data_IF_146827482029
#
_entry.id   IF_146827482029
#
_cell.length_a   1.000
_cell.length_b   1.000
_cell.length_c   1.000
_cell.angle_alpha   90.00
_cell.angle_beta   90.00
_cell.angle_gamma   90.00
#
_symmetry.space_group_name_H-M   'P 1'
#
loop_
_entity.id
_entity.type
_entity.pdbx_description
1 polymer ?
#
# COMPACT_ATOMS: atom_id res chain seq x y z
N UNK A 1 57.41 -23.65 49.27
CA UNK A 1 56.59 -24.02 48.15
C UNK A 1 55.34 -24.75 48.93
N UNK A 2 53.97 -24.42 49.40
CA UNK A 2 53.04 -24.67 50.05
C UNK A 2 51.99 -24.73 49.09
N UNK A 3 51.39 -25.58 48.55
CA UNK A 3 49.99 -25.42 47.86
C UNK A 3 48.99 -26.21 48.49
N UNK A 4 48.00 -25.13 48.84
CA UNK A 4 46.53 -25.20 49.85
C UNK A 4 45.72 -25.46 48.66
N UNK A 5 45.32 -27.03 48.59
CA UNK A 5 44.17 -27.90 48.01
C UNK A 5 42.73 -27.21 48.65
N UNK A 6 41.62 -26.12 48.24
CA UNK A 6 40.41 -26.06 48.57
C UNK A 6 39.73 -26.71 48.41
N UNK A 7 38.98 -27.63 49.27
CA UNK A 7 38.20 -28.61 48.69
C UNK A 7 36.67 -27.97 49.36
N UNK A 8 36.36 -27.86 48.44
CA UNK A 8 34.65 -27.21 48.31
C UNK A 8 33.64 -28.44 48.44
N UNK A 9 33.33 -28.98 50.06
CA UNK A 9 32.41 -29.63 50.41
C UNK A 9 30.75 -29.47 49.41
N UNK A 10 30.71 -30.13 48.15
CA UNK A 10 29.38 -30.39 48.15
C UNK A 10 28.46 -31.57 48.48
N UNK A 11 27.66 -30.64 49.69
CA UNK A 11 26.75 -31.54 50.18
C UNK A 11 25.67 -32.59 49.46
N UNK A 12 25.79 -33.62 49.26
CA UNK A 12 24.47 -34.12 48.89
C UNK A 12 23.32 -34.67 49.22
N UNK A 13 22.51 -33.99 49.27
CA UNK A 13 21.19 -34.49 50.07
C UNK A 13 20.69 -35.73 48.98
N UNK A 14 21.09 -36.29 49.49
CA UNK A 14 20.05 -38.21 49.03
C UNK A 14 18.86 -38.30 49.66
N UNK A 15 17.64 -38.04 50.07
CA UNK A 15 16.57 -38.44 50.66
C UNK A 15 15.52 -38.10 50.28
N UNK A 16 14.77 -39.69 49.64
CA UNK A 16 13.75 -39.70 48.92
C UNK A 16 12.23 -38.54 49.27
N UNK A 17 11.65 -38.15 48.65
CA UNK A 17 10.03 -37.95 48.75
C UNK A 17 9.60 -37.22 47.54
N UNK A 18 9.22 -37.67 46.76
CA UNK A 18 8.77 -37.30 44.99
C UNK A 18 8.57 -35.78 44.41
N UNK A 19 9.37 -35.15 43.56
CA UNK A 19 9.81 -33.89 43.35
C UNK A 19 8.46 -33.49 42.93
N UNK A 20 7.38 -33.29 43.59
CA UNK A 20 6.70 -31.98 43.41
C UNK A 20 7.48 -31.03 43.21
N UNK A 21 7.95 -30.93 41.61
CA UNK A 21 8.46 -29.71 41.42
C UNK A 21 7.65 -28.70 41.50
N UNK A 22 8.44 -27.80 42.44
CA UNK A 22 7.31 -26.04 42.85
C UNK A 22 7.01 -25.58 41.58
N UNK A 23 5.64 -25.61 41.56
CA UNK A 23 4.95 -25.20 40.38
C UNK A 23 5.15 -23.29 40.10
N UNK A 24 5.70 -22.91 38.98
CA UNK A 24 5.80 -21.85 38.99
C UNK A 24 4.37 -20.99 39.05
N UNK A 25 3.18 -21.95 39.31
CA UNK A 25 2.19 -20.88 39.36
C UNK A 25 2.07 -20.45 40.64
N UNK A 26 2.35 -21.24 41.73
CA UNK A 26 2.55 -21.11 42.91
C UNK A 26 3.21 -19.50 43.89
N UNK A 27 3.86 -19.13 42.71
CA UNK A 27 5.12 -17.66 43.13
C UNK A 27 4.02 -16.35 43.38
N UNK A 28 4.18 -15.74 44.40
CA UNK A 28 3.96 -14.92 45.03
C UNK A 28 3.94 -13.71 44.02
N UNK A 29 2.86 -13.28 42.98
CA UNK A 29 2.78 -11.84 42.49
C UNK A 29 3.92 -10.89 41.98
N UNK A 30 4.33 -10.46 43.74
CA UNK A 30 5.63 -9.60 43.96
C UNK A 30 6.58 -9.89 43.47
N UNK A 31 7.57 -11.74 43.18
CA UNK A 31 8.36 -11.95 42.77
C UNK A 31 8.32 -12.31 41.29
N UNK A 32 6.92 -12.24 40.85
CA UNK A 32 6.63 -12.33 38.90
C UNK A 32 6.82 -11.26 38.70
N UNK A 33 6.67 -10.15 39.19
CA UNK A 33 6.89 -8.45 39.33
C UNK A 33 7.82 -8.05 38.85
N UNK A 34 8.89 -8.80 39.96
CA UNK A 34 10.28 -8.42 39.78
C UNK A 34 11.16 -9.02 38.78
N UNK A 35 10.84 -10.44 38.96
CA UNK A 35 11.08 -10.98 37.42
C UNK A 35 11.22 -10.48 36.13
N UNK A 36 9.69 -9.99 36.44
CA UNK A 36 9.27 -9.47 35.05
C UNK A 36 9.56 -7.64 34.43
N UNK A 37 10.30 -7.00 35.49
CA UNK A 37 10.94 -5.78 35.44
C UNK A 37 12.51 -5.77 34.77
N UNK A 38 13.33 -7.24 34.93
CA UNK A 38 14.25 -7.48 34.48
C UNK A 38 14.22 -7.92 32.58
N UNK A 39 12.92 -8.26 32.34
CA UNK A 39 12.69 -8.30 30.95
C UNK A 39 12.10 -7.28 29.77
N UNK A 40 12.46 -7.33 28.85
CA UNK A 40 11.79 -6.53 27.85
C UNK A 40 10.24 -6.34 27.69
N UNK A 41 9.80 -5.68 26.90
CA UNK A 41 8.38 -5.97 26.58
C UNK A 41 7.99 -6.75 26.24
N UNK A 42 8.12 -7.27 25.13
CA UNK A 42 8.14 -8.69 24.66
C UNK A 42 8.20 -9.76 25.10
N UNK A 43 9.23 -9.39 25.69
CA UNK A 43 9.85 -10.71 26.68
C UNK A 43 8.90 -10.94 27.58
N UNK A 44 8.42 -9.79 28.80
CA UNK A 44 7.29 -9.49 29.50
C UNK A 44 5.87 -10.27 29.04
N UNK A 45 5.48 -10.33 27.79
CA UNK A 45 4.44 -10.94 27.29
C UNK A 45 4.80 -12.04 27.13
N UNK A 46 5.85 -13.09 26.74
CA UNK A 46 5.77 -14.39 26.71
C UNK A 46 5.67 -14.98 28.01
N UNK A 47 6.46 -14.36 28.76
CA UNK A 47 6.08 -14.88 29.97
C UNK A 47 4.81 -15.08 30.24
N UNK A 48 4.22 -13.96 30.51
CA UNK A 48 2.33 -13.80 30.85
C UNK A 48 2.02 -14.81 30.05
N UNK A 49 2.19 -15.29 29.02
CA UNK A 49 1.67 -15.72 28.17
C UNK A 49 1.27 -17.42 28.34
N UNK A 50 3.22 -17.69 28.75
CA UNK A 50 3.36 -19.03 28.85
C UNK A 50 2.85 -19.42 30.08
N UNK A 51 3.02 -18.65 31.23
CA UNK A 51 1.88 -18.89 32.55
C UNK A 51 0.40 -18.95 32.35
N UNK A 52 0.21 -18.29 31.24
CA UNK A 52 -1.67 -18.21 31.47
C UNK A 52 -2.33 -20.13 30.51
N UNK A 53 -1.53 -20.60 29.76
CA UNK A 53 -1.07 -21.80 29.28
C UNK A 53 -1.37 -22.85 29.94
N UNK A 54 -0.53 -22.28 31.29
CA UNK A 54 -0.63 -23.84 32.13
C UNK A 54 -1.92 -23.61 33.27
N UNK A 55 -2.74 -22.29 33.07
CA UNK A 55 -3.93 -22.28 34.43
C UNK A 55 -4.74 -21.82 33.76
N UNK A 56 -5.65 -22.46 33.23
CA UNK A 56 -6.98 -21.78 32.73
C UNK A 56 -7.92 -20.97 33.45
N UNK A 57 -7.41 -20.43 34.32
CA UNK A 57 -8.11 -19.38 35.49
C UNK A 57 -6.86 -18.47 36.05
N UNK A 58 -5.50 -17.97 35.07
CA UNK A 58 -5.11 -17.07 35.83
C UNK A 58 -5.93 -15.84 35.50
N UNK A 59 -5.86 -15.17 37.35
CA UNK A 59 -6.17 -13.65 37.38
C UNK A 59 -6.11 -12.99 36.73
N UNK A 60 -6.48 -11.76 36.12
CA UNK A 60 -6.54 -10.70 35.41
C UNK A 60 -4.73 -10.22 36.49
N UNK A 61 -5.09 -9.76 37.50
CA UNK A 61 -4.63 -9.20 38.54
C UNK A 61 -2.81 -9.63 38.65
N UNK A 62 -2.47 -10.77 38.19
CA UNK A 62 -1.53 -11.95 37.47
C UNK A 62 -0.94 -11.37 36.36
N UNK A 63 -1.87 -11.09 35.37
CA UNK A 63 -1.30 -10.90 33.75
C UNK A 63 -1.12 -9.45 34.13
N UNK A 64 -1.59 -8.51 34.80
CA UNK A 64 -1.35 -7.16 34.97
C UNK A 64 -0.16 -6.78 35.65
N UNK A 65 0.58 -7.57 37.04
CA UNK A 65 1.62 -7.62 37.51
C UNK A 65 2.99 -8.16 36.66
N UNK A 66 2.58 -8.64 35.90
CA UNK A 66 3.71 -9.24 35.22
C UNK A 66 3.55 -8.32 33.78
N UNK A 67 2.72 -8.20 32.99
CA UNK A 67 2.74 -7.49 31.97
C UNK A 67 2.95 -5.61 32.21
N UNK A 68 2.36 -5.71 32.78
CA UNK A 68 1.98 -3.96 33.28
C UNK A 68 0.85 -2.96 32.65
N UNK A 69 0.58 -1.90 32.81
CA UNK A 69 -0.72 -1.06 31.82
C UNK A 69 -0.32 -0.65 30.51
N UNK A 70 0.42 -0.70 30.28
CA UNK A 70 0.76 0.37 29.10
C UNK A 70 1.40 -0.48 28.09
N UNK A 71 0.75 -0.77 27.49
CA UNK A 71 0.68 -0.97 25.62
C UNK A 71 0.02 -0.66 24.89
N UNK A 72 0.20 0.51 24.49
CA UNK A 72 -0.36 1.77 23.55
C UNK A 72 0.48 1.09 22.18
N UNK A 73 1.92 0.61 22.19
CA UNK A 73 2.51 0.15 20.92
C UNK A 73 2.77 -1.27 21.24
N UNK A 74 2.46 -2.48 20.48
CA UNK A 74 3.19 -3.82 20.29
C UNK A 74 3.83 -3.97 18.85
N UNK A 75 5.14 -4.09 18.82
CA UNK A 75 6.20 -4.13 18.04
C UNK A 75 6.76 -5.74 18.60
N UNK A 76 6.65 -6.53 17.51
CA UNK A 76 7.28 -7.38 17.31
C UNK A 76 8.66 -7.76 17.33
N UNK A 77 9.14 -6.32 16.64
CA UNK A 77 10.40 -6.10 15.87
C UNK A 77 11.53 -5.96 16.89
N UNK A 78 11.21 -5.78 18.33
CA UNK A 78 12.33 -6.00 19.25
C UNK A 78 12.11 -7.60 20.02
N UNK A 79 11.49 -8.25 19.32
CA UNK A 79 11.98 -9.65 19.25
C UNK A 79 13.01 -10.23 18.72
N UNK A 80 13.80 -11.07 19.53
CA UNK A 80 14.77 -12.11 18.50
C UNK A 80 14.25 -12.42 17.42
N UNK A 81 14.90 -11.99 16.22
CA UNK A 81 14.65 -12.60 14.83
C UNK A 81 14.13 -14.45 14.62
N UNK A 82 14.46 -15.47 15.59
CA UNK A 82 14.42 -16.71 15.66
C UNK A 82 13.29 -16.93 16.53
N UNK A 83 13.06 -16.01 17.65
CA UNK A 83 12.11 -16.55 18.26
C UNK A 83 10.93 -15.98 17.67
N UNK A 84 10.90 -14.88 16.92
CA UNK A 84 9.61 -14.07 15.89
C UNK A 84 9.33 -14.89 14.76
N UNK A 85 10.25 -15.61 14.08
CA UNK A 85 10.01 -16.72 13.17
C UNK A 85 9.26 -18.24 14.10
N UNK A 86 9.38 -17.98 15.22
CA UNK A 86 8.54 -19.58 15.84
C UNK A 86 7.58 -19.41 16.66
N UNK A 87 6.95 -18.04 16.36
CA UNK A 87 5.30 -17.61 16.89
C UNK A 87 4.42 -18.21 15.92
N UNK A 88 3.77 -18.85 16.34
CA UNK A 88 2.37 -19.32 15.70
C UNK A 88 1.08 -17.80 16.00
N UNK A 89 -0.07 -18.39 15.14
CA UNK A 89 -1.18 -17.76 15.44
C UNK A 89 -1.72 -18.16 16.88
N UNK A 90 -1.31 -18.92 17.77
CA UNK A 90 -1.55 -19.06 19.01
C UNK A 90 -1.15 -18.39 19.84
N UNK A 91 0.28 -18.05 19.72
CA UNK A 91 1.01 -17.32 20.68
C UNK A 91 0.45 -15.92 20.53
N UNK A 92 0.23 -15.92 19.15
CA UNK A 92 -0.41 -13.93 19.04
C UNK A 92 -1.36 -13.91 19.67
N UNK A 93 -2.53 -14.64 19.32
CA UNK A 93 -3.63 -14.70 20.19
C UNK A 93 -3.34 -14.40 21.64
N UNK A 94 -2.78 -15.48 22.15
CA UNK A 94 -2.51 -15.27 23.75
C UNK A 94 -2.15 -14.05 24.41
N UNK A 95 -0.68 -13.61 23.50
CA UNK A 95 -0.31 -12.06 23.89
C UNK A 95 -1.10 -11.43 23.66
N UNK A 96 -2.30 -11.44 22.70
CA UNK A 96 -3.03 -10.33 22.64
C UNK A 96 -4.13 -10.10 23.75
N UNK A 97 -4.66 -11.52 24.31
CA UNK A 97 -5.65 -11.74 24.89
C UNK A 97 -4.74 -11.16 26.53
N UNK A 98 -3.26 -11.93 26.81
CA UNK A 98 -2.96 -11.59 28.43
C UNK A 98 -3.22 -9.79 28.27
N UNK A 99 -2.98 -9.11 26.86
CA UNK A 99 -2.94 -7.54 27.39
C UNK A 99 -4.09 -6.96 27.08
N UNK A 100 -5.34 -7.24 26.64
CA UNK A 100 -6.43 -6.86 26.55
C UNK A 100 -6.21 -5.60 25.17
N UNK A 101 -5.68 -6.48 24.56
CA UNK A 101 -5.13 -5.42 23.15
C UNK A 101 -6.37 -4.60 22.59
N UNK A 102 -7.51 -5.50 22.35
CA UNK A 102 -8.98 -5.09 22.06
C UNK A 102 -9.06 -3.54 22.59
N UNK A 103 -8.57 -3.05 24.14
CA UNK A 103 -8.52 -2.13 24.55
C UNK A 103 -7.69 -1.43 25.05
N UNK A 104 -6.38 -1.59 24.88
CA UNK A 104 -5.55 -1.03 25.26
C UNK A 104 -4.10 -0.84 23.94
N UNK A 105 -4.11 -1.57 22.64
CA UNK A 105 -3.23 -1.38 21.71
C UNK A 105 -3.48 -0.48 20.69
N UNK A 106 -2.72 0.68 20.86
CA UNK A 106 -3.17 1.50 19.37
C UNK A 106 -2.49 1.40 17.89
N UNK A 107 -1.39 0.88 18.62
CA UNK A 107 -0.39 0.08 17.01
C UNK A 107 0.06 -1.06 17.22
N UNK A 108 -0.18 -1.96 16.42
CA UNK A 108 0.61 -3.16 16.27
C UNK A 108 1.50 -3.64 15.00
N UNK A 109 2.61 -3.97 15.06
CA UNK A 109 3.46 -4.12 14.38
C UNK A 109 3.69 -6.01 14.38
N UNK A 110 3.49 -6.81 13.36
CA UNK A 110 3.96 -8.26 13.21
C UNK A 110 5.48 -8.50 12.58
N UNK A 111 6.12 -7.52 12.97
CA UNK A 111 7.55 -7.37 12.29
C UNK A 111 8.29 -8.80 12.83
N UNK A 112 8.64 -9.62 11.54
CA UNK A 112 9.60 -10.87 11.67
C UNK A 112 8.64 -12.31 12.40
N UNK A 113 7.03 -11.68 12.23
CA UNK A 113 6.57 -12.73 12.73
C UNK A 113 6.03 -13.85 11.20
N UNK A 114 6.97 -14.57 10.72
CA UNK A 114 6.57 -14.80 9.15
C UNK A 114 5.66 -15.99 9.04
N UNK A 115 5.13 -16.76 10.34
CA UNK A 115 4.49 -17.95 10.13
C UNK A 115 2.95 -17.55 10.74
N UNK A 116 2.07 -16.39 11.03
CA UNK A 116 1.61 -16.00 11.40
C UNK A 116 0.71 -15.85 9.87
N UNK A 117 -0.58 -16.23 10.41
CA UNK A 117 -1.63 -16.60 8.84
C UNK A 117 -2.59 -15.49 9.05
N UNK A 118 -2.81 -14.80 10.13
CA UNK A 118 -3.67 -13.59 10.85
C UNK A 118 -4.98 -14.38 11.61
N UNK A 119 -5.04 -15.50 12.03
CA UNK A 119 -6.27 -16.30 12.98
C UNK A 119 -5.43 -15.34 14.35
N UNK A 120 -4.57 -15.41 14.87
CA UNK A 120 -3.73 -14.85 15.76
C UNK A 120 -4.47 -13.51 16.44
N UNK A 121 -4.68 -12.74 14.90
CA UNK A 121 -5.17 -11.85 15.56
C UNK A 121 -6.99 -11.40 15.44
N UNK A 122 -7.82 -12.61 16.38
CA UNK A 122 -8.79 -12.21 17.09
C UNK A 122 -9.64 -11.40 17.95
N UNK A 123 -8.27 -11.69 18.68
CA UNK A 123 -8.57 -10.95 20.13
C UNK A 123 -8.88 -8.85 20.02
N UNK A 124 -8.32 -8.90 18.35
CA UNK A 124 -8.32 -7.27 18.45
C UNK A 124 -9.47 -7.08 17.57
N UNK A 125 -10.65 -7.87 17.27
CA UNK A 125 -12.12 -8.12 16.66
C UNK A 125 -12.86 -7.13 17.42
N UNK A 126 -13.39 -5.88 16.42
CA UNK A 126 -14.29 -5.16 17.36
C UNK A 126 -13.70 -4.23 17.85
N UNK A 127 -11.98 -3.70 18.01
CA UNK A 127 -11.55 -2.69 18.66
C UNK A 127 -11.88 -1.47 18.50
N UNK A 128 -12.14 -0.32 19.07
CA UNK A 128 -12.26 1.38 18.45
C UNK A 128 -11.22 1.90 18.54
N UNK A 129 -10.07 1.48 19.33
CA UNK A 129 -8.60 2.23 19.78
C UNK A 129 -7.62 2.06 18.58
N UNK A 130 -7.87 0.81 18.01
CA UNK A 130 -6.68 0.59 17.16
C UNK A 130 -6.02 1.37 15.62
N UNK A 131 -5.30 2.18 15.62
CA UNK A 131 -5.32 3.43 14.97
C UNK A 131 -4.03 2.68 13.98
N UNK A 132 -3.36 1.77 14.41
CA UNK A 132 -2.52 1.21 13.00
C UNK A 132 -2.21 -0.68 13.52
N UNK A 133 -2.14 -0.88 12.34
CA UNK A 133 -2.02 -2.63 12.08
C UNK A 133 -0.69 -2.40 10.79
N UNK A 134 0.44 -2.97 10.88
CA UNK A 134 1.38 -3.59 10.18
C UNK A 134 1.34 -4.96 10.34
N UNK A 135 1.28 -5.18 8.91
CA UNK A 135 1.48 -6.60 8.16
C UNK A 135 2.31 -6.83 7.51
N UNK A 136 3.46 -6.12 7.39
CA UNK A 136 4.98 -6.54 6.32
C UNK A 136 5.51 -7.43 6.55
N UNK A 137 5.78 -7.54 7.93
CA UNK A 137 6.78 -8.71 8.13
C UNK A 137 7.54 -9.01 8.38
N UNK A 138 8.02 -7.72 7.35
CA UNK A 138 9.61 -7.53 7.57
C UNK A 138 9.99 -6.04 8.47
N UNK A 139 11.07 -6.49 8.36
CA UNK A 139 12.20 -5.23 9.67
C UNK A 139 12.08 -3.99 8.70
N UNK A 140 12.45 -2.69 9.64
CA UNK A 140 12.80 -1.47 9.04
C UNK A 140 13.93 -1.57 7.86
N UNK A 141 14.96 -2.03 7.97
CA UNK A 141 15.81 -2.49 6.85
C UNK A 141 15.64 -3.95 6.17
N UNK A 142 15.20 -4.05 5.98
CA UNK A 142 14.75 -5.75 5.58
C UNK A 142 14.36 -5.48 4.16
N UNK A 143 14.31 -6.45 3.35
CA UNK A 143 14.27 -6.03 1.66
C UNK A 143 12.56 -6.77 2.06
N UNK A 144 11.53 -6.19 1.54
CA UNK A 144 10.12 -6.98 1.14
C UNK A 144 9.96 -8.23 0.66
N UNK A 145 10.89 -8.67 0.14
CA UNK A 145 10.91 -9.95 -0.73
C UNK A 145 11.67 -11.35 0.28
N UNK A 146 9.90 -12.02 0.55
CA UNK A 146 9.91 -12.85 1.72
C UNK A 146 10.29 -13.85 0.28
N UNK A 147 11.09 -14.99 0.76
CA UNK A 147 11.74 -15.88 -0.57
C UNK A 147 10.58 -17.15 -0.76
N UNK A 148 9.11 -16.64 0.36
CA UNK A 148 8.67 -17.95 0.61
C UNK A 148 7.21 -16.94 0.35
N UNK A 149 5.83 -17.39 0.10
CA UNK A 149 4.40 -16.36 0.21
C UNK A 149 4.46 -16.43 1.35
N UNK A 150 4.18 -15.39 1.92
CA UNK A 150 4.03 -14.78 3.46
C UNK A 150 2.34 -15.59 3.79
N UNK A 151 1.96 -16.21 4.73
CA UNK A 151 1.19 -17.01 5.30
C UNK A 151 -0.24 -16.67 5.83
N UNK A 152 0.25 -14.74 6.02
CA UNK A 152 -1.20 -13.87 5.99
C UNK A 152 -2.20 -14.22 5.07
N UNK A 153 -3.15 -14.97 5.50
CA UNK A 153 -4.80 -15.14 4.66
C UNK A 153 -5.69 -14.13 4.70
N UNK A 154 -6.05 -13.36 3.31
CA UNK A 154 -6.90 -12.50 3.71
C UNK A 154 -8.23 -12.86 3.91
N UNK A 155 -8.70 -14.25 4.47
CA UNK A 155 -9.96 -15.08 4.49
C UNK A 155 -9.74 -14.95 5.89
N UNK A 156 -8.70 -14.67 6.92
CA UNK A 156 -8.79 -14.74 8.51
C UNK A 156 -8.81 -13.29 8.33
N UNK A 157 -7.77 -12.38 8.08
CA UNK A 157 -7.76 -10.98 8.86
C UNK A 157 -8.51 -10.57 7.95
N UNK A 158 -9.04 -10.00 7.06
CA UNK A 158 -10.46 -9.36 6.59
C UNK A 158 -12.01 -9.31 7.21
N UNK A 159 -12.25 -10.31 7.91
CA UNK A 159 -13.44 -10.46 9.04
C UNK A 159 -13.32 -9.84 10.50
N UNK A 160 -11.91 -9.77 10.95
CA UNK A 160 -11.67 -9.09 12.01
C UNK A 160 -11.33 -7.37 11.54
N UNK A 161 -10.74 -6.94 10.33
CA UNK A 161 -10.67 -5.64 9.98
C UNK A 161 -11.81 -5.43 9.81
N UNK A 162 -13.20 -6.22 8.89
CA UNK A 162 -14.21 -5.14 8.57
C UNK A 162 -14.70 -5.04 10.42
N UNK A 163 -14.98 -5.39 11.05
CA UNK A 163 -15.17 -5.45 12.77
C UNK A 163 -14.81 -4.49 13.17
N UNK A 164 -13.75 -4.11 12.36
CA UNK A 164 -13.12 -3.28 13.71
C UNK A 164 -13.77 -1.39 13.05
N UNK A 165 -13.80 -1.65 11.31
CA UNK A 165 -14.07 -0.67 10.55
C UNK A 165 -15.73 -0.85 10.58
N UNK A 166 -16.66 -1.45 10.89
CA UNK A 166 -18.04 -1.37 10.86
C UNK A 166 -18.44 -0.51 12.28
N UNK A 167 -17.17 -0.31 13.38
CA UNK A 167 -17.59 0.31 14.49
C UNK A 167 -17.66 1.43 14.28
N UNK A 168 -19.02 2.55 15.02
CA UNK A 168 -18.76 3.84 15.65
C UNK A 168 -17.81 4.35 16.10
N UNK A 169 -16.85 4.92 15.92
CA UNK A 169 -15.55 5.63 16.53
C UNK A 169 -14.19 4.92 16.42
N UNK A 170 -14.54 3.60 15.24
CA UNK A 170 -12.95 3.34 14.77
C UNK A 170 -11.96 4.42 14.61
N UNK A 171 -10.69 3.93 15.10
CA UNK A 171 -9.85 4.88 15.05
C UNK A 171 -8.51 4.13 13.63
N UNK A 172 -8.74 3.60 13.34
CA UNK A 172 -8.16 2.34 12.38
C UNK A 172 -7.70 3.39 11.32
N UNK A 173 -6.54 4.25 10.98
CA UNK A 173 -5.91 5.25 10.20
C UNK A 173 -4.91 4.68 9.24
N UNK A 174 -4.17 3.28 9.57
CA UNK A 174 -3.41 2.75 8.49
C UNK A 174 -3.02 1.23 9.01
N UNK A 175 -3.40 0.62 7.60
CA UNK A 175 -3.34 -0.71 7.79
C UNK A 175 -2.10 -0.80 6.52
N UNK A 176 -1.45 -1.90 6.74
CA UNK A 176 -0.07 -2.08 5.71
C UNK A 176 0.10 -3.75 5.45
N UNK A 177 -0.28 -3.90 4.45
CA UNK A 177 -0.37 -5.37 4.59
C UNK A 177 1.46 -5.79 3.78
N UNK A 178 1.32 -7.24 3.61
CA UNK A 178 2.74 -7.51 2.85
C UNK A 178 3.13 -7.27 1.47
N UNK A 179 4.31 -6.96 0.81
CA UNK A 179 4.23 -6.63 -0.13
C UNK A 179 4.17 -7.31 -1.65
N UNK A 180 3.84 -8.88 -1.39
CA UNK A 180 3.42 -9.49 -2.36
C UNK A 180 2.07 -9.84 -2.52
N UNK A 181 1.13 -9.32 -1.45
CA UNK A 181 -0.25 -9.41 -1.68
C UNK A 181 -0.64 -8.17 -2.72
N UNK A 182 0.19 -6.93 -2.60
CA UNK A 182 0.16 -5.81 -3.33
C UNK A 182 0.62 -5.89 -5.05
N UNK A 183 1.63 -7.14 -5.29
CA UNK A 183 2.52 -7.44 -6.68
C UNK A 183 1.44 -8.48 -7.18
N UNK A 184 1.04 -9.66 -6.43
CA UNK A 184 -0.11 -10.27 -6.94
C UNK A 184 -1.05 -9.94 -7.27
N UNK A 185 -1.86 -8.80 -7.17
CA UNK A 185 -3.12 -7.89 -7.50
C UNK A 185 -2.41 -7.72 -8.84
N UNK A 186 -1.24 -6.85 -8.70
CA UNK A 186 -0.95 -6.49 -9.77
C UNK A 186 -0.49 -6.95 -11.12
N UNK A 187 -0.26 -8.54 -10.67
CA UNK A 187 1.02 -9.16 -11.55
C UNK A 187 -0.29 -10.56 -12.57
N UNK A 188 -1.45 -10.86 -11.60
CA UNK A 188 -2.50 -11.78 -12.17
C UNK A 188 -3.32 -10.78 -13.48
N UNK A 189 -3.19 -9.60 -13.71
CA UNK A 189 -3.21 -8.89 -15.03
C UNK A 189 -2.54 -9.30 -16.35
N UNK A 190 -1.39 -9.84 -16.26
CA UNK A 190 -0.86 -9.70 -17.41
C UNK A 190 -0.82 -11.26 -18.05
N UNK A 191 -1.22 -12.20 -17.55
CA UNK A 191 -1.18 -13.73 -17.27
C UNK A 191 -2.76 -14.82 -17.79
N UNK A 192 -3.41 -14.21 -18.38
CA UNK A 192 -4.19 -15.30 -19.01
C UNK A 192 -5.54 -14.74 -19.89
N UNK A 193 -4.70 -14.89 -21.29
CA UNK A 193 -5.20 -16.17 -22.42
C UNK A 193 -4.53 -17.42 -22.65
N UNK A 194 -4.83 -18.35 -21.47
CA UNK A 194 -5.08 -20.05 -21.89
C UNK A 194 -6.22 -20.27 -21.31
N UNK A 195 -7.12 -20.90 -22.05
CA UNK A 195 -9.20 -21.46 -21.26
C UNK A 195 -8.01 -23.37 -21.20
N UNK A 196 -8.42 -23.03 -19.53
CA UNK A 196 -8.03 -24.66 -19.04
C UNK A 196 -10.18 -24.59 -18.86
N UNK A 197 -10.42 -25.20 -19.57
CA UNK A 197 -11.80 -25.94 -18.89
C UNK A 197 -11.72 -27.47 -17.96
N UNK A 198 -11.82 -27.65 -16.62
CA UNK A 198 -11.78 -28.72 -15.92
C UNK A 198 -11.98 -28.54 -14.59
N UNK A 199 -13.05 -28.18 -14.24
CA UNK A 199 -14.16 -28.54 -12.79
C UNK A 199 -13.36 -28.12 -11.38
N UNK A 200 -14.63 -28.18 -10.50
CA UNK A 200 -14.28 -27.83 -8.90
C UNK A 200 -14.01 -26.17 -8.75
N UNK A 201 -15.26 -25.66 -8.76
CA UNK A 201 -15.47 -24.54 -7.97
C UNK A 201 -14.46 -24.20 -6.55
N UNK A 202 -13.60 -23.60 -6.24
CA UNK A 202 -13.48 -22.97 -4.77
C UNK A 202 -13.49 -21.79 -5.35
N UNK A 203 -15.24 -20.70 -5.11
CA UNK A 203 -15.22 -19.55 -5.23
C UNK A 203 -14.10 -18.02 -4.47
N UNK A 204 -13.16 -18.29 -5.38
CA UNK A 204 -12.48 -17.10 -4.68
C UNK A 204 -12.74 -15.79 -4.39
N UNK A 205 -12.77 -15.27 -2.87
CA UNK A 205 -13.24 -13.99 -2.67
C UNK A 205 -12.88 -13.10 -3.35
N UNK A 206 -13.42 -12.34 -4.30
CA UNK A 206 -12.55 -11.38 -4.94
C UNK A 206 -13.11 -10.18 -4.86
N UNK A 207 -12.23 -9.05 -4.68
CA UNK A 207 -11.96 -7.79 -4.52
C UNK A 207 -13.33 -7.04 -5.07
N UNK A 208 -14.03 -7.44 -6.34
CA UNK A 208 -15.51 -7.65 -7.02
C UNK A 208 -16.29 -7.44 -6.04
N UNK A 209 -15.98 -8.44 -4.76
CA UNK A 209 -17.11 -9.20 -4.41
C UNK A 209 -17.73 -8.15 -3.14
N UNK A 210 -16.77 -7.17 -2.69
CA UNK A 210 -16.77 -6.15 -1.59
C UNK A 210 -17.60 -5.15 -2.05
N UNK A 211 -18.79 -5.03 -0.90
CA UNK A 211 -19.88 -3.57 -1.27
C UNK A 211 -19.45 -2.12 -2.02
N UNK A 212 -19.75 -1.26 -2.60
CA UNK A 212 -19.43 -0.43 -3.02
C UNK A 212 -18.74 0.66 -2.16
N UNK A 213 -19.48 0.35 -0.88
CA UNK A 213 -19.36 1.78 0.36
C UNK A 213 -18.23 1.64 0.70
N UNK A 214 -17.58 -0.14 1.02
CA UNK A 214 -16.19 0.32 1.45
C UNK A 214 -15.00 0.35 0.74
N UNK A 215 -15.18 0.25 -0.68
CA UNK A 215 -14.23 0.56 -1.84
C UNK A 215 -14.54 1.64 -1.88
N UNK A 216 -15.29 2.64 -1.76
CA UNK A 216 -15.63 4.19 -2.03
C UNK A 216 -14.72 4.88 -0.64
N UNK A 217 -15.17 4.03 0.85
CA UNK A 217 -14.13 4.43 1.62
C UNK A 217 -12.51 4.52 1.77
N UNK A 218 -12.32 3.26 1.20
CA UNK A 218 -10.41 3.12 0.90
C UNK A 218 -10.17 4.05 -0.09
N UNK A 219 -10.99 4.43 -1.37
CA UNK A 219 -10.63 5.38 -2.33
C UNK A 219 -10.23 6.57 -1.93
N UNK A 220 -11.06 6.97 -0.74
CA UNK A 220 -11.25 8.33 0.30
C UNK A 220 -9.96 8.54 0.22
N UNK A 221 -9.06 7.55 0.75
CA UNK A 221 -7.95 7.45 1.59
C UNK A 221 -6.43 7.70 0.32
N UNK A 222 -6.63 7.73 -1.03
CA UNK A 222 -6.03 7.22 -1.72
C UNK A 222 -5.36 8.60 -2.73
N UNK A 223 -4.64 9.02 -2.93
CA UNK A 223 -4.00 10.25 -3.64
C UNK A 223 -4.96 10.03 -5.33
N UNK A 224 -4.90 11.04 -5.79
CA UNK A 224 -6.03 10.63 -7.10
C UNK A 224 -5.56 9.95 -8.15
N UNK A 225 -4.47 10.03 -8.35
CA UNK A 225 -3.80 8.52 -9.51
C UNK A 225 -4.16 7.40 -9.18
N UNK A 226 -3.86 6.78 -7.40
CA UNK A 226 -3.75 5.86 -7.02
C UNK A 226 -5.34 5.36 -6.88
N UNK A 227 -6.57 6.31 -6.85
CA UNK A 227 -7.43 6.03 -7.16
C UNK A 227 -8.02 5.66 -7.86
N UNK A 228 -7.54 6.95 -9.22
CA UNK A 228 -7.90 6.17 -10.45
C UNK A 228 -7.94 4.49 -10.96
N UNK A 229 -6.20 4.34 -10.35
CA UNK A 229 -5.93 3.52 -10.92
C UNK A 229 -6.52 2.09 -10.31
N UNK A 230 -6.69 2.02 -8.92
CA UNK A 230 -7.68 1.10 -8.41
C UNK A 230 -8.96 1.04 -8.98
N UNK A 231 -10.22 2.26 -9.18
CA UNK A 231 -10.81 2.13 -9.70
C UNK A 231 -10.86 1.40 -11.47
N UNK A 232 -9.74 1.67 -11.96
CA UNK A 232 -9.56 1.19 -13.41
C UNK A 232 -8.97 -0.59 -13.07
N UNK A 233 -8.84 -0.97 -11.75
CA UNK A 233 -8.69 -2.50 -11.97
C UNK A 233 -9.39 -2.92 -11.90
N UNK A 234 -10.22 -2.61 -10.69
CA UNK A 234 -11.66 -3.16 -10.45
C UNK A 234 -12.64 -3.03 -11.35
N UNK A 235 -12.64 -1.90 -12.66
CA UNK A 235 -13.67 -2.29 -14.02
C UNK A 235 -13.03 -3.40 -15.25
N UNK A 236 -11.77 -3.63 -14.88
CA UNK A 236 -11.15 -4.72 -16.09
C UNK A 236 -11.84 -6.27 -15.94
N UNK A 237 -12.20 -6.17 -14.13
CA UNK A 237 -13.07 -7.49 -13.85
C UNK A 237 -14.10 -7.41 -13.59
N UNK A 238 -15.03 -7.15 -14.37
CA UNK A 238 -16.43 -7.12 -14.50
C UNK A 238 -16.63 -5.97 -15.87
N UNK A 239 -17.19 -6.92 -16.95
CA UNK A 239 -17.88 -6.06 -17.75
C UNK A 239 -19.50 -5.57 -18.15
N UNK A 240 -20.20 -5.86 -17.04
CA UNK A 240 -21.40 -5.11 -17.05
C UNK A 240 -22.27 -4.34 -15.79
N UNK A 241 -21.66 -4.38 -15.24
CA UNK A 241 -22.19 -3.96 -13.81
C UNK A 241 -21.47 -2.61 -13.24
N UNK A 242 -20.45 -2.10 -14.33
CA UNK A 242 -18.94 -0.98 -13.76
C UNK A 242 -19.45 0.00 -13.62
N UNK A 243 -20.28 0.74 -14.18
CA UNK A 243 -20.50 2.77 -14.26
C UNK A 243 -21.15 3.30 -12.95
N UNK A 244 -21.95 2.70 -12.61
CA UNK A 244 -22.29 3.44 -11.09
C UNK A 244 -21.02 3.47 -9.64
N UNK A 245 -20.79 1.75 -9.78
CA UNK A 245 -20.12 0.98 -8.61
C UNK A 245 -18.43 2.02 -9.14
N UNK A 246 -17.99 2.18 -10.67
CA UNK A 246 -16.77 2.72 -10.50
C UNK A 246 -17.15 4.29 -10.53
N UNK A 247 -18.34 5.05 -10.71
CA UNK A 247 -18.42 6.46 -10.33
C UNK A 247 -18.53 6.56 -8.91
N UNK A 248 -19.06 5.76 -8.14
CA UNK A 248 -19.12 5.91 -6.61
C UNK A 248 -17.57 5.56 -5.94
N UNK A 249 -16.90 5.31 -6.74
CA UNK A 249 -15.03 4.84 -6.34
C UNK A 249 -14.43 6.11 -6.53
N UNK A 250 -14.28 6.57 -7.93
CA UNK A 250 -13.56 7.21 -8.73
C UNK A 250 -14.18 8.78 -8.00
N UNK A 251 -15.31 8.89 -7.66
CA UNK A 251 -15.88 10.12 -7.07
C UNK A 251 -16.21 11.24 -8.22
N UNK A 252 -16.62 12.20 -7.87
CA UNK A 252 -17.08 13.23 -9.03
C UNK A 252 -16.18 14.38 -9.70
N UNK A 253 -15.07 14.34 -8.65
CA UNK A 253 -14.43 15.69 -8.70
C UNK A 253 -12.67 15.20 -9.67
N UNK A 254 -12.70 15.49 -10.87
CA UNK A 254 -11.81 15.17 -11.28
C UNK A 254 -10.89 16.31 -12.24
N UNK A 255 -10.60 17.31 -11.98
CA UNK A 255 -9.70 18.27 -12.49
C UNK A 255 -8.08 18.43 -13.14
N UNK A 256 -7.69 17.48 -12.20
CA UNK A 256 -6.40 17.61 -12.42
C UNK A 256 -5.89 15.51 -12.09
N UNK A 257 -4.78 15.17 -12.92
CA UNK A 257 -4.57 13.93 -12.67
C UNK A 257 -2.94 14.15 -12.95
N UNK A 258 -2.05 13.97 -12.23
CA UNK A 258 -0.93 14.05 -11.85
C UNK A 258 -0.25 12.90 -11.44
N UNK A 259 0.40 12.32 -11.87
CA UNK A 259 0.82 11.16 -12.55
C UNK A 259 2.47 11.01 -11.06
N UNK A 260 2.27 12.50 -10.74
CA UNK A 260 3.94 12.68 -9.61
C UNK A 260 3.35 12.70 -8.73
N UNK A 261 2.05 12.31 -8.10
CA UNK A 261 1.76 12.09 -6.99
C UNK A 261 1.72 10.60 -6.59
N UNK A 262 2.05 9.90 -7.03
CA UNK A 262 2.23 8.44 -6.92
C UNK A 262 3.90 7.96 -6.68
N UNK A 263 4.15 6.83 -6.60
CA UNK A 263 5.51 5.99 -6.06
C UNK A 263 6.41 6.59 -7.58
N UNK A 264 7.30 6.68 -7.71
CA UNK A 264 8.01 6.88 -9.05
C UNK A 264 7.88 5.52 -9.66
N UNK A 265 8.80 4.56 -8.85
CA UNK A 265 8.49 2.87 -8.94
C UNK A 265 7.17 2.35 -9.89
N UNK A 266 5.92 3.27 -9.35
CA UNK A 266 5.03 2.16 -9.55
C UNK A 266 4.88 3.04 -11.13
N UNK A 267 4.53 4.71 -11.07
CA UNK A 267 4.73 5.14 -11.85
C UNK A 267 5.61 4.42 -13.38
N UNK A 268 6.67 4.20 -13.13
CA UNK A 268 7.57 4.12 -14.19
C UNK A 268 6.87 2.63 -14.73
N UNK A 269 5.95 1.95 -14.37
CA UNK A 269 5.38 0.95 -14.48
C UNK A 269 4.10 0.52 -15.43
N UNK A 270 3.54 1.49 -15.41
CA UNK A 270 2.57 2.11 -16.59
C UNK A 270 2.82 2.01 -17.75
N UNK A 271 1.57 1.06 -17.96
CA UNK A 271 1.51 1.32 -19.43
C UNK A 271 0.67 1.74 -20.63
N UNK A 272 0.29 1.63 -21.71
CA UNK A 272 -0.55 2.45 -22.49
C UNK A 272 -1.97 2.22 -22.28
N UNK A 273 -1.81 0.77 -22.08
CA UNK A 273 -3.42 0.31 -21.32
C UNK A 273 -3.98 0.53 -20.52
N UNK A 274 -2.70 0.67 -19.23
CA UNK A 274 -3.59 0.66 -17.78
C UNK A 274 -3.97 2.62 -17.99
N UNK A 275 -3.46 3.46 -18.55
CA UNK A 275 -3.66 4.77 -18.42
C UNK A 275 -4.54 5.08 -19.54
N UNK A 276 -5.03 4.36 -20.25
CA UNK A 276 -6.51 4.17 -21.29
C UNK A 276 -7.46 4.09 -20.73
N UNK A 277 -7.43 2.91 -19.46
CA UNK A 277 -8.59 2.23 -18.54
C UNK A 277 -8.42 3.52 -17.53
N UNK A 278 -7.64 4.21 -17.28
CA UNK A 278 -7.74 5.72 -15.83
C UNK A 278 -8.62 6.39 -16.81
N UNK A 279 -8.00 6.71 -18.13
CA UNK A 279 -8.91 8.21 -18.60
C UNK A 279 -10.23 7.59 -18.77
N UNK A 280 -10.38 6.91 -19.54
CA UNK A 280 -11.83 6.31 -19.63
C UNK A 280 -12.78 6.00 -18.10
N UNK A 281 -12.45 5.49 -17.06
CA UNK A 281 -12.78 5.16 -15.67
C UNK A 281 -13.31 6.58 -15.27
N UNK A 282 -12.15 7.44 -15.62
CA UNK A 282 -12.17 8.75 -14.70
C UNK A 282 -13.39 10.00 -15.39
N UNK A 283 -13.61 9.31 -17.40
CA UNK A 283 -14.70 9.85 -17.80
C UNK A 283 -13.65 11.37 -18.26
N UNK A 284 -12.23 11.12 -18.63
CA UNK A 284 -11.64 11.94 -18.83
C UNK A 284 -11.62 13.96 -19.79
N UNK A 285 -12.06 12.59 -20.86
CA UNK A 285 -12.58 13.50 -21.99
C UNK A 285 -13.85 15.21 -21.71
N UNK A 286 -14.21 14.33 -20.76
CA UNK A 286 -15.71 14.98 -20.41
C UNK A 286 -15.53 15.98 -18.81
N UNK A 287 -14.12 15.76 -18.16
CA UNK A 287 -14.17 15.73 -16.48
C UNK A 287 -12.89 16.74 -16.57
N UNK A 288 -11.24 15.77 -17.35
CA UNK A 288 -10.13 16.56 -17.04
C UNK A 288 -9.73 17.16 -17.73
N UNK A 289 -9.74 18.79 -16.57
CA UNK A 289 -8.79 19.78 -16.98
C UNK A 289 -7.02 19.53 -17.12
N UNK A 290 -6.04 18.98 -16.52
CA UNK A 290 -4.52 18.93 -16.04
C UNK A 290 -4.34 17.30 -16.25
N UNK A 291 -3.77 16.78 -16.91
CA UNK A 291 -2.98 15.38 -17.29
C UNK A 291 -1.77 16.01 -17.63
N UNK A 292 -0.56 15.62 -16.18
CA UNK A 292 0.39 15.25 -16.44
C UNK A 292 0.89 13.94 -15.97
N UNK A 293 1.85 13.18 -16.84
CA UNK A 293 2.26 11.85 -17.22
C UNK A 293 3.80 11.72 -16.74
N UNK A 294 3.78 12.44 -15.58
CA UNK A 294 4.96 12.23 -14.71
C UNK A 294 5.82 11.39 -14.35
N UNK A 295 6.53 10.56 -14.53
CA UNK A 295 7.53 9.49 -14.48
C UNK A 295 6.82 8.35 -15.21
N UNK A 296 5.72 8.69 -16.05
CA UNK A 296 5.48 7.42 -17.00
C UNK A 296 6.19 7.22 -18.16
N UNK A 297 7.49 6.74 -17.97
CA UNK A 297 8.55 6.63 -18.70
C UNK A 297 8.19 5.85 -20.07
N UNK A 298 7.74 4.86 -19.82
CA UNK A 298 7.23 3.54 -20.84
C UNK A 298 5.89 3.71 -21.41
N UNK A 299 5.26 4.90 -21.76
CA UNK A 299 3.70 4.67 -22.46
C UNK A 299 4.36 5.55 -24.24
N UNK A 300 3.67 5.03 -24.48
CA UNK A 300 4.23 5.25 -26.20
C UNK A 300 3.00 6.29 -26.84
N UNK A 301 2.10 6.67 -26.01
CA UNK A 301 0.87 7.61 -26.48
C UNK A 301 -0.17 6.93 -26.60
N UNK A 302 -0.44 5.94 -27.08
CA UNK A 302 -0.88 5.39 -27.70
C UNK A 302 -2.53 5.47 -26.33
N UNK A 303 -2.07 5.38 -24.62
CA UNK A 303 -3.44 5.48 -23.61
C UNK A 303 -3.32 7.00 -23.86
N UNK A 304 -3.33 7.91 -24.43
CA UNK A 304 -4.17 9.20 -24.35
C UNK A 304 -5.18 8.99 -25.59
N UNK A 305 -5.61 8.16 -26.14
CA UNK A 305 -6.70 7.97 -26.39
C UNK A 305 -8.19 8.27 -26.44
N UNK A 306 -8.50 8.32 -25.29
CA UNK A 306 -9.68 8.89 -24.49
C UNK A 306 -9.68 9.95 -24.04
N UNK A 307 -8.82 10.80 -24.51
CA UNK A 307 -8.64 12.32 -24.59
C UNK A 307 -9.04 13.12 -25.80
N UNK A 308 -9.38 12.62 -26.74
CA UNK A 308 -9.47 12.81 -28.15
C UNK A 308 -10.94 13.66 -28.01
N UNK A 309 -11.10 14.79 -28.93
CA UNK A 309 -11.97 15.70 -28.81
C UNK A 309 -12.06 16.28 -27.81
N UNK A 310 -11.54 16.21 -26.55
CA UNK A 310 -11.62 16.82 -25.74
C UNK A 310 -11.86 18.48 -25.96
N UNK A 311 -13.15 19.07 -25.64
CA UNK A 311 -13.01 20.68 -25.05
C UNK A 311 -12.53 21.24 -24.12
N UNK A 312 -12.94 20.22 -22.72
CA UNK A 312 -12.21 20.86 -21.65
C UNK A 312 -11.26 21.46 -21.10
N UNK A 313 -10.22 20.03 -21.67
CA UNK A 313 -8.60 19.53 -21.09
C UNK A 313 -8.02 21.33 -21.26
N UNK A 314 -7.24 21.24 -20.20
CA UNK A 314 -6.65 23.02 -19.76
C UNK A 314 -4.93 22.98 -20.36
N UNK A 315 -4.49 21.89 -20.14
CA UNK A 315 -3.36 21.33 -19.93
C UNK A 315 -2.60 19.86 -19.96
N UNK A 316 -1.86 19.36 -21.00
CA UNK A 316 -1.57 18.50 -21.09
C UNK A 316 -0.03 18.60 -21.07
N UNK A 317 0.46 17.97 -19.95
CA UNK A 317 2.30 17.63 -19.81
C UNK A 317 2.57 16.67 -19.73
N UNK A 318 3.48 16.24 -21.36
CA UNK A 318 4.08 15.21 -21.46
C UNK A 318 5.44 15.00 -21.50
N UNK A 319 5.96 15.80 -20.60
CA UNK A 319 7.51 15.75 -20.05
C UNK A 319 7.85 14.79 -19.72
N UNK A 320 7.07 13.85 -19.37
CA UNK A 320 7.74 12.66 -18.27
C UNK A 320 8.13 12.65 -16.99
N UNK A 321 8.93 14.06 -16.95
CA UNK A 321 9.89 13.91 -15.40
C UNK A 321 9.45 14.66 -14.65
N UNK A 322 9.33 14.63 -13.44
CA UNK A 322 8.76 15.49 -11.91
C UNK A 322 9.61 16.94 -12.29
N UNK A 323 8.81 17.55 -11.53
CA UNK A 323 9.45 19.10 -11.00
C UNK A 323 11.05 19.26 -10.80
N UNK A 324 11.38 19.75 -11.01
CA UNK A 324 13.21 20.16 -11.08
C UNK A 324 14.16 18.78 -11.57
N UNK A 325 13.68 17.67 -12.08
CA UNK A 325 14.18 16.92 -12.71
C UNK A 325 14.89 16.89 -14.21
N UNK A 326 16.26 16.12 -14.40
CA UNK A 326 16.69 16.52 -15.50
C UNK A 326 15.50 16.11 -16.50
N UNK A 327 15.28 16.97 -18.04
CA UNK A 327 14.35 16.51 -18.92
C UNK A 327 14.89 15.62 -19.58
N UNK A 328 16.33 15.25 -19.82
CA UNK A 328 17.01 14.05 -20.94
C UNK A 328 16.64 12.74 -19.67
N UNK A 329 16.11 11.71 -20.78
CA UNK A 329 15.68 10.80 -20.07
C UNK A 329 16.32 9.85 -20.44
N UNK A 330 17.10 8.62 -19.89
CA UNK A 330 17.93 7.62 -20.59
C UNK A 330 17.45 6.23 -19.99
N UNK A 331 16.78 5.39 -20.60
CA UNK A 331 16.98 5.43 -21.69
C UNK A 331 15.85 6.03 -22.22
N UNK A 332 16.04 6.71 -23.65
CA UNK A 332 15.02 7.74 -24.49
C UNK A 332 13.67 7.12 -24.24
N UNK A 333 12.58 7.94 -23.92
CA UNK A 333 10.84 7.17 -23.74
C UNK A 333 10.64 6.72 -24.64
N UNK A 334 9.62 5.27 -25.02
CA UNK A 334 9.38 5.24 -26.56
C UNK A 334 7.71 6.09 -27.14
N UNK A 335 7.84 7.33 -26.59
CA UNK A 335 6.53 8.21 -26.12
C UNK A 335 6.63 8.56 -27.89
N UNK A 336 5.58 8.17 -28.78
CA UNK A 336 5.46 9.06 -30.26
C UNK A 336 5.04 9.91 -30.90
N UNK A 337 5.19 10.58 -31.86
CA UNK A 337 4.20 11.34 -31.93
C UNK A 337 3.44 11.01 -33.14
N UNK A 338 3.77 10.06 -33.87
CA UNK A 338 2.32 9.12 -34.57
C UNK A 338 1.46 9.16 -33.99
N UNK A 339 1.80 8.68 -32.47
CA UNK A 339 0.33 8.06 -31.77
C UNK A 339 -0.14 9.54 -31.23
N UNK A 340 0.72 10.61 -30.96
CA UNK A 340 0.21 11.56 -29.64
C UNK A 340 -0.27 12.36 -30.76
N UNK A 341 0.04 12.78 -31.80
CA UNK A 341 0.15 14.20 -32.62
C UNK A 341 -1.46 14.03 -33.13
N UNK A 342 -2.32 12.95 -33.37
CA UNK A 342 -3.37 12.58 -34.29
C UNK A 342 -4.45 13.26 -32.80
N UNK A 343 -4.56 12.86 -31.61
CA UNK A 343 -4.83 13.18 -29.93
C UNK A 343 -5.40 14.83 -30.34
N UNK A 344 -3.99 15.19 -30.28
CA UNK A 344 -3.93 16.34 -30.30
C UNK A 344 -4.62 17.31 -30.85
N UNK A 345 -4.58 16.92 -32.34
CA UNK A 345 -4.81 17.48 -33.34
C UNK A 345 -6.89 17.71 -33.13
N UNK A 346 -7.37 16.61 -32.85
CA UNK A 346 -8.23 16.29 -32.97
C UNK A 346 -9.02 17.43 -31.38
N UNK A 347 -8.04 17.33 -30.46
CA UNK A 347 -8.76 18.65 -29.25
C UNK A 347 -8.60 19.89 -29.76
N UNK A 348 -7.65 20.30 -30.86
CA UNK A 348 -7.22 21.70 -31.19
C UNK A 348 -8.35 22.37 -32.03
N UNK A 349 -8.35 20.84 -32.72
CA UNK A 349 -9.73 21.02 -33.98
C UNK A 349 -11.13 20.91 -33.25
N UNK A 350 -11.33 20.80 -31.87
CA UNK A 350 -12.86 20.82 -31.66
C UNK A 350 -13.27 21.95 -31.41
N UNK A 351 -14.25 22.11 -31.57
CA UNK A 351 -15.04 23.74 -31.41
C UNK A 351 -14.92 23.78 -30.02
N UNK A 352 -14.65 25.60 -29.03
CA UNK A 352 -14.80 25.28 -27.92
C UNK A 352 -13.56 24.78 -26.72
N UNK A 353 -12.61 24.49 -27.89
CA UNK A 353 -10.73 23.63 -27.00
C UNK A 353 -11.14 24.54 -26.03
N UNK A 354 -10.50 24.17 -24.92
CA UNK A 354 -10.04 24.94 -23.66
C UNK A 354 -8.40 25.15 -23.51
N UNK A 355 -7.90 24.03 -23.99
CA UNK A 355 -6.55 23.83 -24.14
C UNK A 355 -5.49 25.15 -24.18
N UNK A 356 -4.82 25.50 -23.45
CA UNK A 356 -4.23 26.90 -23.06
C UNK A 356 -2.20 26.09 -22.53
N UNK A 357 -2.34 24.96 -21.82
CA UNK A 357 -0.84 24.85 -21.79
C UNK A 357 -0.97 23.16 -22.87
N UNK A 358 0.44 23.19 -23.41
CA UNK A 358 0.92 21.50 -23.89
C UNK A 358 2.67 21.70 -23.57
N UNK A 359 2.74 20.84 -23.04
CA UNK A 359 4.51 20.98 -22.94
C UNK A 359 4.81 19.53 -23.26
N UNK A 360 5.79 19.34 -24.40
CA UNK A 360 5.80 18.39 -25.30
C UNK A 360 7.57 17.55 -24.74
N UNK A 361 7.99 16.18 -24.78
CA UNK A 361 8.91 15.49 -24.34
C UNK A 361 9.93 16.23 -25.01
N UNK A 362 11.24 16.48 -24.33
CA UNK A 362 12.38 16.87 -24.62
C UNK A 362 12.70 16.65 -26.19
N UNK A 363 13.14 15.49 -26.26
CA UNK A 363 13.61 14.47 -27.38
C UNK A 363 12.82 14.70 -28.67
N UNK A 364 11.03 15.44 -28.80
CA UNK A 364 10.88 15.66 -29.92
C UNK A 364 11.38 17.08 -30.59
N UNK A 365 11.78 17.63 -29.85
CA UNK A 365 12.27 19.30 -30.19
C UNK A 365 13.60 18.77 -30.77
N UNK A 366 14.33 18.10 -30.37
CA UNK A 366 15.82 17.22 -31.16
C UNK A 366 15.91 16.93 -32.76
N UNK A 367 14.38 16.12 -32.52
CA UNK A 367 14.67 15.50 -33.84
C UNK A 367 13.81 16.05 -35.18
N UNK A 368 13.66 17.70 -35.14
CA UNK A 368 13.15 18.75 -36.22
C UNK A 368 12.27 17.71 -36.95
N UNK A 369 10.71 16.94 -36.25
CA UNK A 369 10.15 16.54 -37.32
C UNK A 369 9.33 17.18 -37.72
N UNK A 370 8.63 17.48 -38.98
CA UNK A 370 7.67 18.46 -39.61
C UNK A 370 6.64 18.00 -39.02
N UNK A 371 5.76 17.13 -38.63
CA UNK A 371 4.79 16.72 -38.30
C UNK A 371 4.81 17.49 -36.34
N UNK A 372 5.48 17.60 -36.14
CA UNK A 372 5.52 18.63 -34.40
C UNK A 372 5.48 20.39 -34.64
N UNK A 373 6.02 20.56 -35.90
CA UNK A 373 6.03 21.78 -36.21
C UNK A 373 5.18 22.39 -36.92
N UNK A 374 4.42 21.62 -37.30
CA UNK A 374 2.58 22.01 -38.39
C UNK A 374 2.20 21.88 -36.76
N UNK A 375 1.79 21.15 -36.05
CA UNK A 375 0.93 20.88 -34.71
C UNK A 375 1.28 22.38 -33.49
N UNK A 376 2.43 22.26 -33.63
CA UNK A 376 3.10 23.91 -32.80
C UNK A 376 2.24 24.75 -33.70
N UNK A 377 2.61 25.52 -34.79
CA UNK A 377 1.39 25.72 -35.45
C UNK A 377 0.23 25.74 -35.54
N UNK A 378 -0.06 24.90 -35.29
CA UNK A 378 -1.67 24.98 -35.40
C UNK A 378 -2.41 25.74 -34.23
N UNK A 379 -1.56 24.42 -32.51
CA UNK A 379 -1.69 24.74 -31.11
C UNK A 379 -1.32 27.10 -30.98
N UNK A 380 0.05 26.93 -31.65
CA UNK A 380 0.09 28.92 -31.42
C UNK A 380 -1.37 29.56 -32.42
N UNK A 381 -1.84 29.56 -33.03
CA UNK A 381 -2.59 29.59 -34.10
C UNK A 381 -3.78 29.98 -33.40
N UNK A 382 -4.50 28.79 -32.59
CA UNK A 382 -5.43 28.37 -31.80
C UNK A 382 -5.01 29.33 -30.46
N UNK A 383 -4.03 29.40 -29.73
CA UNK A 383 -4.04 30.16 -29.03
C UNK A 383 -4.36 31.74 -28.75
N UNK A 384 -3.97 31.82 -30.27
CA UNK A 384 -3.67 33.42 -30.28
C UNK A 384 -5.64 33.76 -31.16
N UNK A 385 -5.79 33.24 -31.40
CA UNK A 385 -7.19 33.41 -31.86
C UNK A 385 -8.24 32.92 -30.59
N UNK A 386 -8.09 32.12 -29.82
CA UNK A 386 -8.97 32.43 -28.35
C UNK A 386 -8.44 33.36 -27.35
N UNK A 387 -7.14 34.00 -27.69
CA UNK A 387 -6.56 35.02 -26.57
C UNK A 387 -7.35 36.53 -27.18
N UNK A 388 -8.32 36.58 -28.03
CA UNK A 388 -8.88 38.02 -28.08
C UNK A 388 -9.14 38.84 -27.02
N UNK A 389 -8.20 39.28 -27.10
CA UNK A 389 -8.14 41.17 -26.26
C UNK A 389 -7.18 40.98 -24.81
N UNK A 390 -6.23 39.72 -24.98
CA UNK A 390 -5.22 39.97 -23.78
C UNK A 390 -3.42 40.01 -24.02
N UNK A 391 -2.99 40.78 -24.72
CA UNK A 391 -1.44 40.75 -24.69
C UNK A 391 -0.37 39.14 -24.58
N UNK A 392 0.35 39.10 -25.71
CA UNK A 392 1.13 38.20 -26.14
C UNK A 392 2.64 37.66 -24.90
N UNK A 393 2.03 36.56 -24.51
CA UNK A 393 3.64 35.68 -23.72
C UNK A 393 3.76 34.77 -24.69
N UNK A 394 5.19 35.69 -24.47
CA UNK A 394 6.18 34.70 -25.50
C UNK A 394 6.73 33.48 -24.89
N UNK A 395 6.85 32.18 -26.15
CA UNK A 395 7.08 31.43 -25.84
C UNK A 395 8.89 31.25 -25.82
N UNK A 396 9.35 30.95 -24.53
CA UNK A 396 10.84 31.47 -24.39
C UNK A 396 11.06 29.46 -25.37
N UNK A 397 11.32 29.56 -26.49
CA UNK A 397 12.60 28.65 -27.03
C UNK A 397 13.87 28.33 -26.09
N UNK A 398 14.25 28.31 -25.26
CA UNK A 398 15.57 27.96 -24.96
C UNK A 398 16.45 27.27 -25.84
N UNK A 399 16.62 27.94 -27.09
CA UNK A 399 17.82 27.08 -27.76
C UNK A 399 19.12 27.15 -27.45
N UNK A 400 19.58 26.55 -26.57
CA UNK A 400 21.25 26.26 -25.90
C UNK A 400 21.87 26.13 -27.17
N UNK A 401 22.58 26.43 -27.95
CA UNK A 401 23.33 26.35 -28.72
C UNK A 401 25.23 26.23 -27.93
N UNK A 402 25.42 25.13 -27.82
CA UNK A 402 26.27 24.75 -27.79
C UNK A 402 27.18 24.77 -28.85
N UNK A 403 28.57 25.99 -28.68
CA UNK A 403 29.24 26.37 -29.55
C UNK A 403 30.53 25.26 -28.92
#
# INVERSE_FOLDING_TARGET
>A
MASANDSSKRRRLLGGASPDAGCLSELPNGVLTNVANYLDAPSRLFFAAALTNQNAVASDERNTAIVGNEWTTLDFGDIEKDLAVKLSDGDINAVLMCIDAVNRVKKLKLTNCINITGAGLEPLRRSTIIEQIDLSLVGKHQSPRLGTRPPISCKLVLPILDSIIEREGCSLRHLQFPSVHITMAAANVSNKRKRFEGDASLDANCLSDLPSGILTHVANYLAPPSRALFAAALANQNSAASDERNSAIVGNEWTTLDFGDIEKDLAVKLIDAVISAVLMCINAVNRLKRLKLTNCINITGAGLEPLRGSTIIEQIDLSLVGEHQNPNIYPEPPISCKLVLPILDSIIEAEGCSLRHLQFPSVWSAWGMVDYEQILRRYNEMLRMGAGVVAAMEVKSTRAMNA
#
